data_IF_169363574584
#
_entry.id   IF_169363574584
#
_cell.length_a   1.000
_cell.length_b   1.000
_cell.length_c   1.000
_cell.angle_alpha   90.00
_cell.angle_beta   90.00
_cell.angle_gamma   90.00
#
_symmetry.space_group_name_H-M   'P 1'
#
loop_
_entity.id
_entity.type
_entity.pdbx_description
1 polymer ?
#
# COMPACT_ATOMS: atom_id res chain seq x y z
N UNK A 1 -23.63 46.69 15.57
CA UNK A 1 -22.16 46.49 14.59
C UNK A 1 -20.70 45.29 15.09
N UNK A 2 -20.68 45.56 16.69
CA UNK A 2 -19.93 44.24 17.18
C UNK A 2 -20.35 42.81 16.94
N UNK A 3 -21.94 42.52 17.23
CA UNK A 3 -22.31 41.22 16.76
C UNK A 3 -22.24 40.73 15.77
N UNK A 4 -22.00 41.37 14.87
CA UNK A 4 -22.16 40.86 13.25
C UNK A 4 -20.66 40.53 12.54
N UNK A 5 -19.53 41.18 13.50
CA UNK A 5 -18.14 40.95 13.15
C UNK A 5 -17.94 39.00 14.33
N UNK A 6 -18.55 39.12 14.95
CA UNK A 6 -18.61 37.51 15.55
C UNK A 6 -19.07 36.88 15.03
N UNK A 7 -20.65 37.36 14.04
CA UNK A 7 -20.85 35.99 13.40
C UNK A 7 -20.15 35.89 11.84
N UNK A 8 -19.46 36.66 11.13
CA UNK A 8 -18.45 36.38 10.33
C UNK A 8 -17.26 36.02 10.30
N UNK A 9 -16.94 35.61 11.58
CA UNK A 9 -15.90 34.94 11.92
C UNK A 9 -15.81 33.57 12.54
N UNK A 10 -17.44 33.41 13.34
CA UNK A 10 -17.65 32.28 13.43
C UNK A 10 -17.50 31.05 12.17
N UNK A 11 -18.55 31.92 10.60
CA UNK A 11 -18.67 31.17 9.93
C UNK A 11 -17.13 30.12 9.51
N UNK A 12 -16.27 31.06 9.41
CA UNK A 12 -15.20 31.19 8.74
C UNK A 12 -14.64 29.59 9.17
N UNK A 13 -14.53 29.80 10.49
CA UNK A 13 -14.24 28.29 11.40
C UNK A 13 -15.06 27.41 10.96
N UNK A 14 -15.87 27.01 10.43
CA UNK A 14 -16.91 26.14 9.86
C UNK A 14 -16.37 25.54 8.65
N UNK A 15 -16.15 25.77 7.91
CA UNK A 15 -15.79 25.97 6.38
C UNK A 15 -14.30 25.11 6.33
N UNK A 16 -13.54 24.56 7.09
CA UNK A 16 -12.50 23.53 7.18
C UNK A 16 -12.93 22.43 6.33
N UNK A 17 -13.35 22.31 5.05
CA UNK A 17 -13.30 21.43 4.11
C UNK A 17 -12.34 21.69 3.21
N UNK A 18 -11.45 21.59 3.39
CA UNK A 18 -9.80 21.71 2.75
C UNK A 18 -10.50 20.25 1.87
N UNK A 19 -10.68 20.98 0.35
CA UNK A 19 -10.98 20.12 -0.83
C UNK A 19 -9.50 19.32 -0.85
N UNK A 20 -9.64 18.48 -0.59
CA UNK A 20 -7.65 17.54 -0.55
C UNK A 20 -7.67 17.05 -2.12
N UNK A 21 -7.53 18.05 -3.15
CA UNK A 21 -7.15 17.67 -4.10
C UNK A 21 -6.33 15.95 -4.44
N UNK A 22 -7.32 14.92 -5.16
CA UNK A 22 -6.69 13.75 -5.00
C UNK A 22 -5.41 13.02 -5.56
N UNK A 23 -4.59 14.37 -6.24
CA UNK A 23 -4.27 14.69 -7.39
C UNK A 23 -2.51 15.11 -7.15
N UNK A 24 -2.40 15.61 -6.00
CA UNK A 24 -1.21 16.21 -5.93
C UNK A 24 -1.15 15.71 -4.34
N UNK A 25 -0.57 14.64 -3.39
CA UNK A 25 0.00 14.82 -1.89
C UNK A 25 1.46 14.80 -1.85
N UNK A 26 1.95 15.00 -3.01
CA UNK A 26 3.53 14.92 -2.86
C UNK A 26 4.25 16.11 -1.63
N UNK A 27 3.38 15.90 -0.57
CA UNK A 27 3.47 16.98 0.73
C UNK A 27 4.65 16.58 1.70
N UNK A 28 5.71 14.95 1.13
CA UNK A 28 6.54 14.79 2.74
C UNK A 28 7.64 14.79 1.53
N UNK A 29 8.42 15.24 1.72
CA UNK A 29 10.29 15.21 1.20
C UNK A 29 10.46 13.56 1.31
N UNK A 30 9.99 12.79 2.16
CA UNK A 30 10.08 11.08 2.13
C UNK A 30 9.71 10.89 0.87
N UNK A 31 8.60 11.26 0.03
CA UNK A 31 7.58 11.04 -1.23
C UNK A 31 9.07 11.05 -2.30
N UNK A 32 9.52 12.51 -2.31
CA UNK A 32 10.61 13.06 -2.90
C UNK A 32 11.65 12.27 -3.28
N UNK A 33 12.37 11.99 -2.05
CA UNK A 33 13.40 11.31 -1.70
C UNK A 33 13.14 9.63 -2.27
N UNK A 34 12.12 8.91 -1.55
CA UNK A 34 11.53 7.50 -2.60
C UNK A 34 11.87 7.72 -4.12
N UNK A 35 10.72 8.45 -4.72
CA UNK A 35 11.27 8.55 -5.92
C UNK A 35 12.07 8.82 -6.81
N UNK A 36 13.50 9.62 -6.26
CA UNK A 36 14.78 9.96 -6.73
C UNK A 36 15.34 8.67 -6.38
N UNK A 37 15.23 7.60 -5.60
CA UNK A 37 15.85 6.25 -5.42
C UNK A 37 15.05 4.96 -6.09
N UNK A 38 13.98 5.18 -6.48
CA UNK A 38 13.37 4.49 -7.14
C UNK A 38 14.26 4.22 -8.41
N UNK A 39 14.63 3.35 -8.83
CA UNK A 39 15.46 2.84 -10.74
C UNK A 39 14.63 2.99 -11.81
N UNK A 40 12.93 2.64 -11.13
CA UNK A 40 12.10 2.75 -12.18
C UNK A 40 11.71 4.42 -12.22
N UNK A 41 11.70 4.89 -13.90
CA UNK A 41 11.58 6.16 -14.59
C UNK A 41 10.07 6.36 -14.08
N UNK A 42 10.13 7.94 -13.80
CA UNK A 42 8.70 8.89 -13.12
C UNK A 42 7.27 7.79 -13.81
N UNK A 43 7.45 8.10 -15.09
CA UNK A 43 6.84 7.87 -15.39
C UNK A 43 6.45 6.72 -15.54
N UNK A 44 6.93 5.10 -15.08
CA UNK A 44 6.54 4.18 -14.61
C UNK A 44 5.59 4.22 -13.17
N UNK A 45 6.66 4.93 -12.59
CA UNK A 45 5.92 5.14 -11.14
C UNK A 45 5.16 5.75 -10.87
N UNK A 46 4.29 6.72 -11.92
CA UNK A 46 2.89 7.03 -12.58
C UNK A 46 1.95 5.92 -12.53
N UNK A 47 2.14 5.69 -14.28
CA UNK A 47 1.01 4.51 -14.35
C UNK A 47 1.20 2.92 -13.36
N UNK A 48 1.75 2.60 -12.25
CA UNK A 48 2.02 1.59 -11.34
C UNK A 48 0.88 2.14 -10.06
N UNK A 49 0.75 3.63 -10.11
CA UNK A 49 0.00 3.73 -8.99
C UNK A 49 -1.01 4.29 -9.27
N UNK A 50 -0.99 4.45 -10.80
CA UNK A 50 -2.77 4.62 -11.32
C UNK A 50 -3.11 2.87 -11.14
N UNK A 51 -2.84 2.04 -12.04
CA UNK A 51 -2.84 0.72 -11.79
C UNK A 51 -3.41 0.06 -10.77
N UNK A 52 -2.67 0.55 -9.43
CA UNK A 52 -2.75 0.12 -8.14
C UNK A 52 -4.04 0.44 -7.54
N UNK A 53 -4.64 2.27 -7.17
CA UNK A 53 -5.53 2.82 -7.12
C UNK A 53 -6.51 2.42 -8.05
N UNK A 54 -6.53 2.37 -9.58
CA UNK A 54 -7.93 1.75 -9.97
C UNK A 54 -7.91 -0.27 -9.34
N UNK A 55 -7.41 -0.76 -9.12
CA UNK A 55 -7.72 -1.95 -8.30
C UNK A 55 -8.18 -2.28 -6.65
N UNK A 56 -7.53 -1.28 -6.20
CA UNK A 56 -8.12 -1.38 -4.69
C UNK A 56 -9.13 -0.52 -4.81
N UNK A 57 -9.62 0.55 -5.89
CA UNK A 57 -11.31 0.77 -5.94
C UNK A 57 -12.27 0.18 -6.39
N UNK A 58 -11.66 -1.04 -7.42
CA UNK A 58 -12.76 -2.22 -7.89
C UNK A 58 -12.56 -3.23 -6.49
N UNK A 59 -12.08 -3.56 -5.74
CA UNK A 59 -12.25 -4.19 -4.54
C UNK A 59 -12.51 -3.61 -3.26
N UNK A 60 -12.55 -2.11 -2.57
CA UNK A 60 -13.32 -1.05 -2.24
C UNK A 60 -15.08 -1.71 -2.50
N UNK A 61 -15.37 -1.04 -3.92
CA UNK A 61 -16.42 -1.30 -4.39
C UNK A 61 -16.82 -2.86 -4.94
N UNK A 62 -16.23 -3.67 -4.17
CA UNK A 62 -17.09 -5.10 -4.30
C UNK A 62 -17.45 -5.30 -2.65
N UNK A 63 -18.35 -6.03 -3.17
CA UNK A 63 -19.60 -6.33 -1.97
C UNK A 63 -19.06 -7.58 -1.21
N UNK A 64 -18.16 -8.11 -1.61
CA UNK A 64 -17.42 -9.48 -1.22
C UNK A 64 -16.31 -8.88 -0.26
N UNK A 65 -15.95 -8.37 -1.46
CA UNK A 65 -13.82 -8.08 -0.55
C UNK A 65 -13.53 -6.61 -0.07
N UNK A 66 -14.61 -5.93 0.07
CA UNK A 66 -14.73 -4.35 0.61
C UNK A 66 -13.99 -4.94 2.05
N UNK A 67 -14.49 -5.89 2.78
CA UNK A 67 -14.48 -6.18 4.22
C UNK A 67 -13.21 -6.92 4.58
N UNK A 68 -12.23 -7.30 3.18
CA UNK A 68 -11.18 -8.26 3.34
C UNK A 68 -10.33 -7.25 3.88
N UNK A 69 -8.98 -7.47 4.65
CA UNK A 69 -7.60 -6.56 4.45
C UNK A 69 -6.88 -7.44 3.35
N UNK A 70 -6.84 -6.26 2.33
CA UNK A 70 -5.81 -6.61 0.74
C UNK A 70 -5.14 -5.82 0.11
N UNK A 71 -4.00 -5.89 0.02
CA UNK A 71 -2.80 -4.84 -0.39
C UNK A 71 -2.41 -5.25 -1.82
N UNK A 72 -2.44 -4.43 -2.77
CA UNK A 72 -2.17 -4.44 -3.81
C UNK A 72 -1.22 -3.60 -4.31
N UNK A 73 0.35 -4.09 -4.80
CA UNK A 73 1.41 -3.30 -5.09
C UNK A 73 1.34 -3.99 -6.38
N UNK A 74 1.85 -2.61 -7.49
CA UNK A 74 2.35 -2.53 -8.70
C UNK A 74 3.74 -2.04 -8.94
N UNK A 75 4.26 -2.60 -9.75
CA UNK A 75 5.47 -2.57 -10.01
C UNK A 75 6.11 -3.23 -11.61
N UNK A 76 6.10 -1.70 -12.52
CA UNK A 76 6.53 -2.27 -13.72
C UNK A 76 5.13 -2.95 -14.71
N UNK A 77 4.13 -2.61 -13.67
CA UNK A 77 2.62 -3.40 -15.01
C UNK A 77 2.61 -5.01 -14.20
N UNK A 78 3.41 -5.70 -13.42
CA UNK A 78 3.20 -6.38 -12.65
C UNK A 78 2.57 -6.03 -11.10
N UNK A 79 1.63 -6.62 -10.72
CA UNK A 79 0.39 -6.17 -9.62
C UNK A 79 0.85 -7.97 -9.06
N UNK A 80 1.32 -7.65 -7.92
CA UNK A 80 1.08 -8.74 -6.21
C UNK A 80 -0.20 -7.83 -5.22
N UNK A 81 -0.86 -9.42 -4.95
CA UNK A 81 -2.15 -9.09 -4.35
C UNK A 81 -1.60 -9.97 -2.95
N UNK A 82 -1.51 -9.47 -2.13
CA UNK A 82 -1.80 -9.65 -0.84
C UNK A 82 -2.73 -9.53 0.48
N UNK A 83 -2.92 -10.62 1.34
CA UNK A 83 -3.68 -10.41 1.84
C UNK A 83 -4.57 -11.92 2.49
N UNK A 84 -5.62 -11.04 2.75
CA UNK A 84 -6.26 -12.86 3.62
C UNK A 84 -8.10 -12.86 2.74
N UNK A 85 -8.49 -13.74 2.50
CA UNK A 85 -10.07 -13.91 1.81
C UNK A 85 -10.52 -15.13 2.58
N UNK A 86 -11.78 -15.14 2.57
CA UNK A 86 -12.87 -16.44 3.52
C UNK A 86 -12.69 -17.31 2.53
N UNK A 87 -13.12 -17.45 1.05
CA UNK A 87 -13.71 -18.87 0.24
C UNK A 87 -12.36 -18.55 -0.49
N UNK A 88 -12.72 -19.62 -1.80
CA UNK A 88 -11.84 -19.62 -2.73
C UNK A 88 -12.59 -18.78 -4.10
N UNK A 89 -14.04 -18.64 -4.25
CA UNK A 89 -14.97 -17.71 -4.83
C UNK A 89 -14.37 -16.09 -4.44
N UNK A 90 -13.84 -15.85 -3.09
CA UNK A 90 -13.06 -14.37 -3.04
C UNK A 90 -12.18 -14.51 -3.71
N UNK A 91 -11.55 -15.17 -3.29
CA UNK A 91 -9.97 -15.32 -4.60
C UNK A 91 -9.82 -15.18 -5.72
N UNK A 92 -11.05 -15.95 -6.29
CA UNK A 92 -11.15 -15.86 -7.69
C UNK A 92 -11.71 -15.07 -8.45
N UNK A 93 -12.75 -14.17 -7.52
CA UNK A 93 -12.94 -12.92 -7.67
C UNK A 93 -12.11 -12.03 -7.41
N UNK A 94 -11.22 -11.68 -6.57
CA UNK A 94 -10.11 -10.95 -6.82
C UNK A 94 -8.70 -10.93 -8.15
N UNK A 95 -8.64 -12.24 -8.27
CA UNK A 95 -7.85 -12.54 -9.41
C UNK A 95 -8.53 -11.96 -10.13
N UNK A 96 -9.89 -12.11 -11.05
CA UNK A 96 -10.59 -11.27 -12.10
C UNK A 96 -10.48 -9.73 -12.07
N UNK A 97 -11.02 -9.10 -10.80
CA UNK A 97 -10.77 -7.55 -10.85
C UNK A 97 -9.45 -7.58 -11.31
N UNK A 98 -8.36 -8.19 -11.34
CA UNK A 98 -7.11 -7.64 -11.14
C UNK A 98 -7.10 -7.55 -13.14
N UNK A 99 -7.34 -9.14 -13.33
CA UNK A 99 -7.16 -9.14 -15.05
C UNK A 99 -7.96 -8.45 -15.71
N UNK A 100 -9.15 -7.73 -15.37
CA UNK A 100 -9.77 -6.80 -16.35
C UNK A 100 -9.25 -5.51 -15.41
N UNK A 101 -8.36 -5.80 -15.03
CA UNK A 101 -7.45 -3.48 -14.42
C UNK A 101 -6.55 -3.42 -16.07
N UNK A 102 -6.98 -2.44 -16.91
CA UNK A 102 -6.17 -2.44 -17.66
C UNK A 102 -4.73 -1.78 -17.21
N UNK A 103 -3.88 -2.64 -17.81
CA UNK A 103 -2.25 -1.66 -17.97
C UNK A 103 -1.30 -3.07 -16.92
N UNK A 104 -2.52 -4.17 -16.09
CA UNK A 104 -1.64 -5.41 -15.57
C UNK A 104 -0.93 -6.38 -16.62
N UNK A 105 0.37 -6.39 -16.66
CA UNK A 105 1.26 -7.23 -17.63
C UNK A 105 0.61 -9.03 -16.74
N UNK A 106 1.38 -9.09 -15.81
CA UNK A 106 1.25 -10.03 -14.58
C UNK A 106 0.87 -9.93 -13.49
N UNK A 107 -0.13 -10.95 -12.61
CA UNK A 107 -0.35 -11.34 -11.54
C UNK A 107 0.59 -12.47 -10.88
N UNK A 108 0.84 -11.65 -9.28
CA UNK A 108 1.20 -12.69 -8.63
C UNK A 108 0.33 -12.12 -7.51
N UNK A 109 0.02 -13.56 -6.31
CA UNK A 109 -0.74 -14.12 -5.17
C UNK A 109 0.09 -14.55 -4.05
N UNK A 110 -0.35 -13.34 -2.98
CA UNK A 110 0.21 -14.13 -1.74
C UNK A 110 -1.12 -13.76 -0.99
N UNK A 111 -2.31 -15.05 -1.30
CA UNK A 111 -3.63 -14.61 -0.14
C UNK A 111 -3.50 -15.96 0.41
N UNK A 112 -4.09 -15.79 1.51
CA UNK A 112 -4.19 -16.64 2.80
C UNK A 112 -5.86 -17.18 2.95
N UNK A 113 -6.09 -17.99 3.23
CA UNK A 113 -7.69 -18.20 4.01
C UNK A 113 -7.80 -17.50 5.19
N UNK A 114 -8.52 -16.95 5.75
CA UNK A 114 -8.55 -16.38 7.35
C UNK A 114 -8.90 -17.83 8.02
N UNK A 115 -8.51 -18.25 8.84
CA UNK A 115 -8.11 -19.05 9.83
C UNK A 115 -8.45 -18.70 11.47
N UNK A 116 -9.20 -19.29 12.38
CA UNK A 116 -9.21 -19.07 13.56
C UNK A 116 -8.44 -18.68 14.16
N UNK A 117 -7.16 -19.38 14.12
CA UNK A 117 -6.45 -18.77 14.97
C UNK A 117 -5.14 -18.38 14.24
N UNK A 118 -5.44 -17.46 13.46
CA UNK A 118 -4.16 -16.58 12.95
C UNK A 118 -3.49 -15.88 14.08
N UNK A 119 -2.75 -15.25 13.81
CA UNK A 119 -1.34 -14.32 14.18
C UNK A 119 -2.56 -13.57 14.64
N UNK A 120 -2.43 -12.45 16.20
CA UNK A 120 -2.74 -11.49 16.72
C UNK A 120 -2.49 -10.16 16.31
N UNK A 121 -3.26 -9.26 15.93
CA UNK A 121 -3.25 -7.81 15.61
C UNK A 121 -1.81 -7.27 16.06
N UNK A 122 -1.51 -7.30 17.38
CA UNK A 122 -0.28 -6.73 18.50
C UNK A 122 1.16 -7.43 18.01
N UNK A 123 0.77 -8.92 17.98
CA UNK A 123 2.00 -9.66 17.63
C UNK A 123 2.44 -9.23 15.95
N UNK A 124 1.47 -9.47 15.25
CA UNK A 124 1.68 -8.83 13.65
C UNK A 124 2.54 -7.14 13.59
N UNK A 125 1.68 -6.05 14.68
CA UNK A 125 2.56 -4.94 14.66
C UNK A 125 3.83 -5.01 15.19
N UNK A 126 4.04 -5.72 16.11
CA UNK A 126 5.21 -5.84 16.94
C UNK A 126 6.57 -6.51 16.03
N UNK A 127 5.92 -7.48 14.81
CA UNK A 127 7.11 -7.92 14.07
C UNK A 127 7.04 -6.99 13.08
N UNK A 128 6.23 -6.69 12.27
CA UNK A 128 6.37 -5.33 11.96
C UNK A 128 7.49 -4.03 12.01
N UNK A 129 7.25 -3.41 13.24
CA UNK A 129 7.79 -2.22 13.77
C UNK A 129 9.55 -3.04 13.90
N UNK A 130 9.54 -4.61 14.66
CA UNK A 130 11.04 -4.57 14.88
C UNK A 130 12.06 -5.00 13.17
N UNK A 131 11.06 -5.24 12.18
CA UNK A 131 11.80 -5.62 10.89
C UNK A 131 12.01 -4.41 10.16
N UNK A 132 11.20 -3.24 10.39
CA UNK A 132 11.43 -2.01 9.96
C UNK A 132 12.55 -1.44 10.73
N UNK A 133 12.35 -1.43 11.88
CA UNK A 133 13.66 -1.35 12.63
C UNK A 133 15.37 -1.53 12.31
N UNK A 134 15.00 -3.21 12.39
CA UNK A 134 16.24 -3.59 11.37
C UNK A 134 16.72 -2.97 10.24
N UNK A 135 15.75 -2.96 8.97
CA UNK A 135 15.85 -2.66 8.08
C UNK A 135 16.50 -0.92 7.93
N UNK A 136 16.05 -0.15 8.80
CA UNK A 136 16.26 1.31 8.52
C UNK A 136 18.02 1.15 8.95
N UNK A 137 18.16 0.41 10.30
CA UNK A 137 19.64 -0.01 10.78
C UNK A 137 20.22 -0.43 10.41
N UNK A 138 20.44 -1.07 9.19
CA UNK A 138 21.72 -1.51 8.29
C UNK A 138 21.66 -0.38 7.43
N UNK A 139 22.62 -0.08 6.91
CA UNK A 139 23.30 1.13 5.90
C UNK A 139 23.60 0.21 4.83
N UNK A 140 23.52 -0.78 4.40
CA UNK A 140 23.76 -1.52 3.68
C UNK A 140 22.28 -1.65 2.42
N UNK A 141 21.13 -1.90 2.96
CA UNK A 141 19.89 -2.22 2.88
C UNK A 141 19.81 -0.61 2.40
N UNK A 142 18.71 -0.23 1.23
CA UNK A 142 17.69 0.42 0.76
C UNK A 142 16.57 0.32 1.14
N UNK A 143 16.50 0.56 2.44
CA UNK A 143 15.07 0.68 3.25
C UNK A 143 13.73 1.02 2.89
N UNK A 144 14.07 2.08 2.20
CA UNK A 144 12.81 2.87 1.35
C UNK A 144 12.09 2.24 0.18
N UNK A 145 12.82 1.14 -0.45
CA UNK A 145 12.24 0.32 -1.61
C UNK A 145 11.64 -0.45 -1.45
N UNK A 146 12.16 -1.07 0.28
CA UNK A 146 11.01 -2.24 0.59
C UNK A 146 9.66 -2.20 1.51
N UNK A 147 8.75 -2.51 0.85
CA UNK A 147 7.75 -2.91 1.51
C UNK A 147 7.44 -4.11 2.17
N UNK A 148 6.73 -3.63 3.18
CA UNK A 148 6.70 -5.06 4.72
C UNK A 148 5.28 -5.21 4.54
N UNK A 149 4.83 -6.17 4.23
CA UNK A 149 3.29 -6.77 4.59
C UNK A 149 3.19 -7.90 5.47
N UNK A 150 2.45 -8.09 6.16
CA UNK A 150 2.03 -9.27 7.21
C UNK A 150 0.74 -9.99 7.05
N UNK A 151 0.93 -10.73 6.93
CA UNK A 151 -0.34 -12.19 6.43
C UNK A 151 -0.39 -13.48 7.49
N UNK A 152 -1.03 -13.28 9.07
CA UNK A 152 -1.11 -14.53 9.55
C UNK A 152 0.34 -14.64 10.26
N UNK A 153 1.19 -13.66 10.35
CA UNK A 153 2.45 -13.91 11.39
C UNK A 153 3.48 -13.99 9.87
N UNK A 154 3.11 -14.43 8.56
CA UNK A 154 3.82 -14.29 7.70
C UNK A 154 4.36 -13.30 6.67
N UNK A 155 5.77 -12.99 6.47
CA UNK A 155 6.11 -11.35 6.25
C UNK A 155 6.23 -11.62 4.84
N UNK A 156 5.81 -10.70 4.08
CA UNK A 156 6.08 -10.68 2.73
C UNK A 156 6.58 -9.80 2.41
N UNK A 157 8.13 -9.46 1.62
CA UNK A 157 8.49 -8.14 1.09
C UNK A 157 8.22 -8.13 -0.26
N UNK A 158 7.85 -6.83 -0.65
CA UNK A 158 7.82 -5.95 -1.85
C UNK A 158 8.68 -5.08 -2.40
N UNK A 159 9.00 -4.44 -3.03
CA UNK A 159 10.05 -3.79 -3.64
C UNK A 159 11.08 -4.02 -4.51
N UNK A 160 11.97 -3.57 -4.48
CA UNK A 160 13.29 -3.94 -5.53
C UNK A 160 14.23 -3.03 -5.12
N UNK A 161 15.25 -4.10 -4.77
CA UNK A 161 16.66 -3.85 -4.22
C UNK A 161 17.96 -3.69 -5.82
N UNK A 162 19.29 -2.93 -5.24
CA UNK A 162 19.90 -2.98 -6.36
C UNK A 162 20.58 -4.24 -7.03
N UNK A 163 20.68 -4.77 -5.99
CA UNK A 163 21.55 -6.01 -5.82
C UNK A 163 20.93 -7.22 -5.41
N UNK A 164 21.58 -8.42 -5.41
CA UNK A 164 21.02 -10.21 -4.95
C UNK A 164 21.99 -9.99 -3.72
N UNK A 165 23.26 -9.35 -3.21
CA UNK A 165 23.06 -8.89 -1.73
C UNK A 165 22.20 -8.58 -0.70
N UNK A 166 21.73 -7.24 -1.03
CA UNK A 166 20.85 -6.70 -0.87
C UNK A 166 19.56 -7.51 -0.27
N UNK A 167 19.05 -8.15 -1.39
CA UNK A 167 17.79 -9.27 -1.36
C UNK A 167 18.13 -10.11 -0.53
N UNK A 168 19.17 -10.89 -0.04
CA UNK A 168 19.87 -11.77 0.76
C UNK A 168 20.09 -11.43 2.51
N UNK A 169 20.33 -9.99 2.19
CA UNK A 169 20.56 -9.22 3.68
C UNK A 169 19.10 -9.05 4.50
N UNK A 170 18.22 -8.18 3.53
CA UNK A 170 16.71 -8.21 3.54
C UNK A 170 15.90 -9.33 4.65
N UNK A 171 16.23 -10.80 4.06
CA UNK A 171 15.82 -11.67 4.38
C UNK A 171 16.18 -12.79 5.79
N UNK A 172 17.64 -11.75 6.03
CA UNK A 172 18.27 -12.65 7.25
C UNK A 172 17.18 -12.05 8.46
#
# INVERSE_FOLDING_TARGET
MKFIFYMIFASIILSGCTFKSPLFNLTSIYDAYTINKDERGIYTIIKDNVIQKKLQAKILASANLSNFHLDVVSQWGEVLLIGEVATMDDKIELINLARDTMGINHIKTYINFKTPNACHFFDELAMLTKIKTDLIADPLIDSTNINIHIVQCDVVFSGAVNNIEQEKRALW
#
